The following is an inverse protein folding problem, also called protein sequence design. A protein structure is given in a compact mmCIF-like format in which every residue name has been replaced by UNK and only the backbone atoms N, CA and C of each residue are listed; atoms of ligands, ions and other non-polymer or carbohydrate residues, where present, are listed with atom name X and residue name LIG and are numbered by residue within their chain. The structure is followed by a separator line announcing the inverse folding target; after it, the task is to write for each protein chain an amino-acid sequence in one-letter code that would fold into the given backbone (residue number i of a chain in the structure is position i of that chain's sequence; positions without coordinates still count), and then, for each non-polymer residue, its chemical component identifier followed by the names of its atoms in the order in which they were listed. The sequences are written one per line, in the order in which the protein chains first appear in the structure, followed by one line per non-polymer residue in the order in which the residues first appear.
data_IF_214072449128
#
_entry.id   IF_214072449128
#
_cell.length_a   1.000
_cell.length_b   1.000
_cell.length_c   1.000
_cell.angle_alpha   90.00
_cell.angle_beta   90.00
_cell.angle_gamma   90.00
#
_symmetry.space_group_name_H-M   'P 1'
#
loop_
_entity.id
_entity.type
_entity.pdbx_description
1 polymer ?
#
# COMPACT_ATOMS: atom_id res chain seq x y z
N UNK A 1 -1.65 33.31 -59.74
CA UNK A 1 -1.72 32.17 -59.12
C UNK A 1 -0.59 32.61 -57.82
N UNK A 2 -0.78 32.49 -56.63
CA UNK A 2 0.09 31.78 -55.53
C UNK A 2 -0.89 31.56 -54.84
N UNK A 3 -1.06 29.88 -54.07
CA UNK A 3 -1.67 29.41 -53.30
C UNK A 3 -0.94 29.37 -52.13
N UNK A 4 -1.03 29.97 -51.27
CA UNK A 4 -0.23 29.79 -49.95
C UNK A 4 -0.85 28.25 -48.93
N UNK A 5 -0.34 27.52 -48.86
CA UNK A 5 -0.45 26.46 -47.44
C UNK A 5 -0.10 27.12 -46.27
N UNK A 6 -1.19 26.95 -45.59
CA UNK A 6 -1.40 26.70 -44.19
C UNK A 6 -1.40 25.34 -43.74
N UNK A 7 0.49 25.08 -42.82
CA UNK A 7 0.44 23.61 -42.14
C UNK A 7 -0.25 23.78 -40.87
N UNK A 8 -1.29 22.84 -40.81
CA UNK A 8 -1.81 23.41 -39.26
C UNK A 8 -0.53 21.91 -38.68
N UNK A 9 0.16 22.63 -38.33
CA UNK A 9 0.87 21.62 -37.27
C UNK A 9 -0.18 21.22 -36.12
N UNK A 10 -0.76 20.13 -35.96
CA UNK A 10 -1.26 19.15 -34.88
C UNK A 10 -0.29 18.88 -33.73
N UNK A 11 -0.06 19.70 -32.85
CA UNK A 11 0.27 19.06 -31.73
C UNK A 11 -0.60 17.38 -30.89
N UNK A 12 0.22 16.79 -31.65
CA UNK A 12 0.05 15.34 -31.11
C UNK A 12 0.53 15.75 -29.63
N UNK A 13 -0.99 15.63 -28.75
CA UNK A 13 -0.30 15.38 -27.45
C UNK A 13 -0.45 13.91 -27.57
N UNK A 14 0.98 13.55 -26.71
CA UNK A 14 0.90 12.45 -26.63
C UNK A 14 0.10 12.02 -25.25
N UNK A 15 -0.75 10.61 -25.33
CA UNK A 15 -1.55 10.23 -24.66
C UNK A 15 -0.61 10.00 -23.20
N UNK A 16 -0.89 11.12 -22.24
CA UNK A 16 -0.60 11.04 -20.59
C UNK A 16 -0.80 8.88 -20.19
N UNK A 17 -0.06 8.00 -20.27
CA UNK A 17 -0.36 6.95 -20.06
C UNK A 17 -0.94 6.98 -18.30
N UNK A 18 -2.92 6.56 -19.01
CA UNK A 18 -3.67 6.64 -17.38
C UNK A 18 -2.99 5.38 -16.53
N UNK A 19 -2.96 6.43 -15.51
CA UNK A 19 -2.22 5.21 -14.63
C UNK A 19 -3.30 4.51 -14.08
N UNK A 20 -2.44 3.39 -14.21
CA UNK A 20 -3.04 1.90 -13.79
C UNK A 20 -3.32 2.13 -12.15
N UNK A 21 -4.43 2.25 -11.76
CA UNK A 21 -5.52 2.29 -10.42
C UNK A 21 -6.51 1.18 -10.43
N UNK A 22 -6.39 0.31 -8.95
CA UNK A 22 -7.24 -0.87 -8.72
C UNK A 22 -7.69 -0.15 -7.56
N UNK A 23 -8.82 -0.87 -7.27
CA UNK A 23 -9.91 -0.51 -5.83
C UNK A 23 -9.45 -1.09 -5.26
N UNK A 24 -8.55 -0.51 -3.56
CA UNK A 24 -8.74 -1.51 -2.84
C UNK A 24 -9.35 -1.35 -1.77
N UNK A 25 -10.29 -0.05 -1.73
CA UNK A 25 -11.04 -0.40 -0.27
C UNK A 25 -11.83 1.53 -0.69
N UNK A 26 -13.04 1.30 -0.20
CA UNK A 26 -13.94 2.59 0.02
C UNK A 26 -13.14 3.98 -0.10
N UNK A 27 -12.85 4.39 -1.28
CA UNK A 27 -12.54 5.85 -1.16
C UNK A 27 -10.49 5.29 -1.01
N UNK A 28 -9.97 4.47 -1.09
CA UNK A 28 -8.83 4.17 -1.62
C UNK A 28 -8.30 3.71 -3.11
N UNK A 29 -7.30 4.19 -3.97
CA UNK A 29 -6.96 3.02 -4.98
C UNK A 29 -5.42 3.08 -4.81
N UNK A 30 -4.92 1.57 -5.28
CA UNK A 30 -3.53 1.79 -5.52
C UNK A 30 -3.03 1.68 -7.00
N UNK A 31 -1.94 2.55 -6.45
CA UNK A 31 -1.91 3.19 -8.64
C UNK A 31 -0.53 2.57 -8.40
N UNK A 32 0.25 1.30 -8.63
CA UNK A 32 1.93 1.09 -8.81
C UNK A 32 2.55 1.25 -10.05
N UNK A 33 2.01 2.03 -11.14
CA UNK A 33 2.56 1.88 -11.99
C UNK A 33 4.40 2.23 -12.19
N UNK A 34 4.85 2.80 -11.21
CA UNK A 34 6.21 3.22 -11.34
C UNK A 34 6.86 2.64 -9.78
N UNK A 35 6.54 1.61 -9.86
CA UNK A 35 6.77 0.24 -8.61
C UNK A 35 7.34 -0.78 -8.87
N UNK A 36 7.94 -1.87 -7.71
CA UNK A 36 7.93 -3.21 -7.81
C UNK A 36 6.53 -3.74 -8.66
N UNK A 37 5.17 -2.99 -8.29
CA UNK A 37 4.00 -3.69 -8.34
C UNK A 37 3.61 -3.37 -9.47
N UNK A 38 4.00 -2.24 -10.78
CA UNK A 38 3.80 -2.27 -11.46
C UNK A 38 3.29 -3.15 -12.52
N UNK A 39 2.25 -3.12 -12.98
CA UNK A 39 1.46 -4.53 -14.25
C UNK A 39 1.20 -5.84 -13.39
N UNK A 40 0.93 -5.66 -12.27
CA UNK A 40 0.84 -7.12 -11.48
C UNK A 40 -0.81 -6.97 -11.03
N UNK A 41 -1.40 -7.95 -11.45
CA UNK A 41 -2.94 -7.72 -11.19
C UNK A 41 -3.36 -7.93 -10.00
N UNK A 42 -3.95 -7.55 -9.29
CA UNK A 42 -4.29 -7.84 -7.68
C UNK A 42 -5.55 -9.11 -7.78
N UNK A 43 -5.10 -9.80 -6.75
CA UNK A 43 -6.01 -10.90 -6.14
C UNK A 43 -6.79 -10.16 -4.81
N UNK A 44 -8.23 -10.15 -5.08
CA UNK A 44 -9.16 -9.97 -4.12
C UNK A 44 -9.89 -10.74 -3.12
N UNK A 45 -9.31 -11.21 -1.75
CA UNK A 45 -10.37 -11.73 -0.76
C UNK A 45 -11.16 -11.19 -0.02
N UNK A 46 -12.41 -11.52 -0.33
CA UNK A 46 -13.68 -11.34 0.37
C UNK A 46 -13.76 -11.18 1.81
N UNK A 47 -13.45 -12.54 2.21
CA UNK A 47 -13.52 -12.62 3.19
C UNK A 47 -12.36 -11.67 4.60
N UNK A 48 -11.66 -10.90 4.01
CA UNK A 48 -10.22 -10.23 4.70
C UNK A 48 -10.82 -8.72 4.15
N UNK A 49 -11.64 -8.93 3.02
CA UNK A 49 -11.70 -7.50 2.50
C UNK A 49 -10.26 -6.69 2.12
N UNK A 50 -9.25 -7.28 1.42
CA UNK A 50 -7.64 -6.88 1.37
C UNK A 50 -7.42 -7.58 -0.08
N UNK A 51 -6.93 -6.90 -0.81
CA UNK A 51 -6.16 -7.12 -2.27
C UNK A 51 -4.84 -7.91 -2.25
N UNK A 52 -4.27 -8.74 -2.79
CA UNK A 52 -3.29 -9.51 -2.67
C UNK A 52 -1.93 -9.27 -4.16
N UNK A 53 -0.85 -8.38 -4.01
CA UNK A 53 0.05 -8.74 -5.32
C UNK A 53 1.12 -9.05 -5.10
N UNK A 54 1.55 -9.89 -5.48
CA UNK A 54 2.92 -10.88 -5.70
C UNK A 54 4.20 -10.08 -6.31
N UNK A 55 4.82 -9.66 -5.76
CA UNK A 55 6.14 -9.00 -6.62
C UNK A 55 7.37 -9.76 -6.24
N UNK A 56 8.02 -10.76 -7.19
CA UNK A 56 9.38 -11.58 -6.68
C UNK A 56 9.05 -12.18 -5.48
N UNK A 57 9.93 -11.88 -4.10
CA UNK A 57 9.86 -12.51 -3.12
C UNK A 57 8.87 -11.91 -2.06
N UNK A 58 8.37 -10.79 -2.52
CA UNK A 58 7.82 -10.28 -1.65
C UNK A 58 6.05 -9.86 -2.01
N UNK A 59 5.02 -10.59 -1.32
CA UNK A 59 3.67 -10.18 -1.21
C UNK A 59 3.09 -9.16 -0.03
N UNK A 60 2.34 -8.32 -1.24
CA UNK A 60 1.89 -7.20 -0.78
C UNK A 60 0.49 -8.03 -0.11
N UNK A 61 -0.41 -7.54 0.99
CA UNK A 61 -1.70 -7.58 0.92
C UNK A 61 -2.67 -6.13 1.91
N UNK A 62 -3.17 -5.56 0.64
CA UNK A 62 -3.42 -3.84 0.90
C UNK A 62 -4.96 -3.81 0.87
N UNK A 63 -5.82 -2.96 2.34
CA UNK A 63 -7.73 -2.80 1.55
C UNK A 63 -7.53 -2.16 3.22
N UNK A 64 -9.16 -1.90 3.30
CA UNK A 64 -9.43 -1.48 4.94
C UNK A 64 -8.71 -2.27 5.98
N UNK A 65 -8.25 -1.59 7.09
CA UNK A 65 -8.24 -2.22 8.34
C UNK A 65 -9.49 -3.09 8.63
N UNK A 66 -9.26 -4.65 9.22
CA UNK A 66 -10.11 -5.42 9.44
C UNK A 66 -10.64 -5.21 10.83
N UNK A 67 -11.75 -5.78 10.71
CA UNK A 67 -12.89 -5.21 12.15
C UNK A 67 -12.10 -5.53 13.32
N UNK A 68 -10.93 -6.33 13.36
CA UNK A 68 -10.85 -6.81 14.68
C UNK A 68 -9.40 -5.79 14.88
N UNK A 69 -8.94 -5.42 14.34
CA UNK A 69 -7.68 -4.23 14.95
C UNK A 69 -9.03 -2.85 14.59
N UNK A 70 -9.75 -2.98 14.08
CA UNK A 70 -10.24 -1.74 13.74
C UNK A 70 -10.45 -1.30 15.24
N UNK A 71 -11.56 -1.91 15.64
CA UNK A 71 -11.91 -1.14 17.00
C UNK A 71 -10.40 -0.31 18.31
N UNK A 72 -9.63 -1.26 17.59
CA UNK A 72 -8.36 -0.70 18.63
C UNK A 72 -7.60 0.12 18.32
N UNK A 73 -7.37 0.68 16.66
CA UNK A 73 -6.95 1.18 16.17
C UNK A 73 -7.85 2.89 16.53
N UNK A 74 -9.11 3.09 16.35
CA UNK A 74 -9.92 3.85 16.32
C UNK A 74 -10.18 4.42 18.03
N UNK A 75 -9.82 3.11 19.10
CA UNK A 75 -9.80 3.84 20.06
C UNK A 75 -7.98 5.00 20.40
N UNK A 76 -7.17 4.22 20.08
CA UNK A 76 -5.95 4.82 20.09
C UNK A 76 -4.96 4.98 18.37
N UNK A 77 -5.99 6.29 17.97
CA UNK A 77 -5.27 6.50 16.18
C UNK A 77 -3.44 6.65 17.01
N UNK A 78 -2.72 5.64 15.79
CA UNK A 78 -1.60 5.86 16.48
C UNK A 78 -0.55 4.84 17.41
N UNK A 79 -1.36 4.05 18.26
CA UNK A 79 -0.98 3.26 18.45
C UNK A 79 -1.38 1.63 18.19
N UNK A 80 -0.56 1.40 17.23
CA UNK A 80 -0.46 0.33 15.92
C UNK A 80 0.08 -1.17 17.27
N UNK A 81 0.79 -0.83 18.16
CA UNK A 81 1.33 -1.61 19.08
C UNK A 81 0.54 -2.70 19.89
N UNK A 82 -0.56 -1.83 20.30
CA UNK A 82 -1.90 -2.68 20.46
C UNK A 82 -2.42 -3.28 19.82
N UNK A 83 -2.90 -2.78 18.53
CA UNK A 83 -4.02 -3.19 17.23
C UNK A 83 -3.10 -4.21 17.14
N UNK A 84 -1.83 -4.83 16.86
CA UNK A 84 -0.95 -5.08 16.79
C UNK A 84 -1.21 -7.00 17.29
N UNK A 85 -1.28 -6.61 18.79
CA UNK A 85 -2.04 -8.16 19.22
C UNK A 85 -2.96 -8.64 19.22
N UNK A 86 -3.99 -7.98 18.24
CA UNK A 86 -5.29 -8.65 17.41
C UNK A 86 -4.69 -9.43 16.65
N UNK A 87 -3.41 -9.16 15.68
CA UNK A 87 -3.11 -9.49 14.18
C UNK A 87 -3.19 -11.54 14.73
N UNK A 88 -3.67 -12.31 13.61
CA UNK A 88 -3.62 -13.61 13.81
C UNK A 88 -1.87 -14.06 13.26
N UNK A 89 -1.20 -14.39 14.13
CA UNK A 89 0.11 -14.97 14.12
C UNK A 89 1.34 -14.48 14.42
N UNK A 90 1.37 -13.95 16.03
CA UNK A 90 2.05 -13.39 16.58
C UNK A 90 3.15 -14.00 17.32
N UNK A 91 4.18 -14.72 16.33
CA UNK A 91 5.14 -16.09 17.25
C UNK A 91 6.61 -14.63 17.69
N UNK A 92 6.87 -13.37 17.07
CA UNK A 92 7.35 -12.56 17.63
C UNK A 92 6.87 -10.94 16.88
N UNK A 93 6.82 -9.76 17.39
CA UNK A 93 6.39 -8.31 17.43
C UNK A 93 7.96 -7.88 17.64
N UNK A 94 8.80 -6.96 16.21
CA UNK A 94 9.25 -6.04 16.70
C UNK A 94 8.44 -4.90 16.54
N UNK A 95 8.62 -3.58 17.19
CA UNK A 95 8.09 -2.29 16.55
C UNK A 95 8.86 -1.51 15.98
N UNK A 96 8.43 -0.92 14.46
CA UNK A 96 9.68 -0.13 13.75
C UNK A 96 8.97 1.18 14.38
N UNK A 97 9.56 2.54 14.20
CA UNK A 97 9.29 3.51 14.10
C UNK A 97 8.86 4.39 12.99
N UNK A 98 7.70 5.25 12.88
CA UNK A 98 6.97 5.40 11.96
C UNK A 98 7.82 5.46 10.25
N UNK A 99 7.34 5.28 9.53
CA UNK A 99 7.59 5.45 8.08
C UNK A 99 7.45 6.96 7.79
N UNK A 100 9.12 7.37 7.89
CA UNK A 100 9.65 8.59 7.36
C UNK A 100 9.21 9.31 6.22
N UNK A 101 8.26 7.89 5.27
CA UNK A 101 8.32 8.21 3.50
C UNK A 101 6.27 9.00 3.41
N UNK A 102 5.43 8.90 4.64
CA UNK A 102 4.29 9.25 4.39
C UNK A 102 4.77 10.87 4.92
N UNK A 103 4.67 11.84 3.59
CA UNK A 103 4.64 13.23 4.19
C UNK A 103 3.57 13.71 4.99
N UNK A 104 3.30 14.89 5.64
CA UNK A 104 2.36 15.41 6.66
C UNK A 104 1.87 14.58 7.93
N UNK A 105 0.85 15.51 8.75
CA UNK A 105 0.04 14.54 9.44
C UNK A 105 -0.69 13.37 9.83
N UNK A 106 -0.70 12.87 8.46
CA UNK A 106 -1.40 11.93 8.35
C UNK A 106 -1.18 10.78 9.62
N UNK A 107 -1.88 10.35 10.39
CA UNK A 107 -1.81 8.81 11.57
C UNK A 107 -1.10 7.85 10.70
N UNK A 108 -0.24 7.13 10.53
CA UNK A 108 0.15 6.75 10.07
C UNK A 108 1.34 6.25 11.33
N UNK A 109 1.68 4.57 11.51
CA UNK A 109 2.57 3.53 12.21
C UNK A 109 2.41 1.99 11.81
N UNK A 110 4.00 1.82 11.49
CA UNK A 110 4.69 0.86 11.72
C UNK A 110 5.31 -0.57 12.58
N UNK A 111 4.67 -1.85 12.19
CA UNK A 111 4.66 -2.91 12.81
C UNK A 111 5.93 -3.84 12.38
N UNK A 112 6.89 -4.09 12.66
CA UNK A 112 7.43 -5.83 12.10
C UNK A 112 7.07 -7.05 12.62
N UNK A 113 6.75 -7.85 12.30
CA UNK A 113 6.50 -9.56 13.17
C UNK A 113 6.80 -10.52 12.45
N UNK A 114 7.20 -11.46 13.04
CA UNK A 114 7.50 -13.11 12.33
C UNK A 114 5.66 -13.93 12.22
N UNK A 115 4.93 -13.66 10.80
CA UNK A 115 4.28 -13.98 10.72
C UNK A 115 4.11 -15.74 10.40
N UNK A 116 5.59 -16.20 10.60
CA UNK A 116 5.39 -17.63 10.46
C UNK A 116 6.94 -17.99 10.82
N UNK A 117 7.36 -19.02 11.61
CA UNK A 117 8.84 -19.56 11.21
C UNK A 117 8.86 -19.33 10.03
N UNK A 118 9.96 -18.41 9.74
CA UNK A 118 11.11 -17.55 8.60
C UNK A 118 9.92 -17.35 7.60
N UNK A 119 9.38 -16.25 8.04
CA UNK A 119 8.19 -15.30 7.25
C UNK A 119 8.06 -14.16 8.31
N UNK A 120 9.07 -12.83 7.44
CA UNK A 120 8.92 -11.63 8.57
C UNK A 120 7.76 -10.62 7.25
N UNK A 121 7.08 -9.65 8.25
CA UNK A 121 6.37 -9.09 7.85
C UNK A 121 6.56 -7.12 8.05
N UNK A 122 6.15 -6.72 7.61
CA UNK A 122 6.01 -5.38 7.54
C UNK A 122 4.65 -4.99 7.28
N UNK A 123 3.85 -4.21 8.28
CA UNK A 123 2.47 -3.84 8.53
C UNK A 123 2.64 -2.57 8.58
N UNK A 124 1.79 -1.44 7.79
CA UNK A 124 1.84 -0.06 8.08
C UNK A 124 0.07 0.10 8.45
N UNK A 125 -0.34 0.81 9.38
CA UNK A 125 -1.73 1.02 9.25
C UNK A 125 -1.76 2.81 9.09
N UNK A 126 -2.74 3.52 8.06
CA UNK A 126 -2.62 4.73 7.61
C UNK A 126 -4.02 4.86 7.65
N UNK A 127 -4.37 6.25 8.16
CA UNK A 127 -5.37 6.53 8.17
C UNK A 127 -5.77 7.48 6.51
N UNK A 128 -6.49 6.80 5.57
CA UNK A 128 -6.90 7.50 4.67
C UNK A 128 -8.59 7.60 4.42
N UNK A 129 -8.88 8.80 3.53
CA UNK A 129 -10.32 9.73 3.87
C UNK A 129 -10.82 9.55 5.12
N UNK A 130 -10.05 9.32 5.96
CA UNK A 130 -10.91 9.23 7.50
C UNK A 130 -10.89 7.32 7.92
N UNK A 131 -11.12 6.72 6.85
CA UNK A 131 -10.70 4.83 7.30
C UNK A 131 -9.44 4.88 7.13
N UNK A 132 -9.05 3.79 8.48
CA UNK A 132 -7.98 3.57 8.35
C UNK A 132 -7.96 2.41 7.56
N UNK A 133 -6.42 2.24 6.73
CA UNK A 133 -6.30 1.26 5.58
C UNK A 133 -4.89 0.53 5.83
N UNK A 134 -4.35 -0.80 5.54
CA UNK A 134 -3.51 -1.70 5.87
C UNK A 134 -2.72 -1.67 4.73
N UNK A 135 -1.69 -1.36 4.55
CA UNK A 135 -0.41 -2.08 4.18
C UNK A 135 0.31 -3.18 4.74
N UNK A 136 0.52 -4.24 3.99
CA UNK A 136 1.40 -5.56 4.79
C UNK A 136 2.30 -5.92 3.71
N UNK A 137 3.34 -6.32 4.24
CA UNK A 137 4.03 -6.91 2.94
C UNK A 137 4.89 -7.87 3.57
N UNK A 138 5.21 -8.57 2.98
CA UNK A 138 5.65 -10.33 3.86
C UNK A 138 6.33 -10.71 2.82
N UNK A 139 7.84 -11.09 3.36
CA UNK A 139 8.80 -11.55 2.67
C UNK A 139 9.61 -12.67 3.48
N UNK A 140 9.94 -14.22 2.60
CA UNK A 140 10.06 -15.39 3.24
C UNK A 140 11.78 -15.01 4.14
N UNK A 141 11.79 -15.26 5.01
CA UNK A 141 12.78 -15.05 5.91
C UNK A 141 13.00 -14.68 7.19
N UNK A 142 14.14 -14.53 8.43
CA UNK A 142 14.19 -14.38 9.42
C UNK A 142 14.04 -12.59 9.92
N UNK A 143 14.94 -12.21 8.61
CA UNK A 143 15.77 -11.01 8.96
C UNK A 143 15.36 -10.27 7.87
N UNK A 144 14.88 -8.68 7.67
CA UNK A 144 14.09 -7.75 6.91
C UNK A 144 15.42 -7.14 5.94
N UNK A 145 14.90 -7.50 4.65
CA UNK A 145 16.18 -6.86 3.66
C UNK A 145 15.74 -5.51 3.55
N UNK A 146 16.56 -4.88 2.84
CA UNK A 146 16.77 -3.75 2.31
C UNK A 146 15.41 -3.71 1.41
N UNK A 147 15.20 -4.58 0.80
CA UNK A 147 14.62 -5.28 -0.80
C UNK A 147 12.79 -4.92 -0.11
N UNK A 148 13.09 -5.24 0.88
CA UNK A 148 11.32 -5.41 1.61
C UNK A 148 11.16 -4.42 1.74
N UNK A 149 11.83 -3.67 2.49
CA UNK A 149 11.87 -2.06 3.02
C UNK A 149 11.54 -1.09 2.22
N UNK A 150 12.27 -1.16 0.30
CA UNK A 150 11.95 -0.89 -0.68
C UNK A 150 10.50 -0.77 -1.26
N UNK A 151 9.93 -2.05 -0.99
CA UNK A 151 8.71 -2.87 -1.72
C UNK A 151 7.74 -2.12 -0.70
N UNK A 152 7.97 -1.73 0.88
CA UNK A 152 7.00 -1.68 1.50
C UNK A 152 6.75 -0.13 1.18
N UNK A 153 7.97 0.63 1.33
CA UNK A 153 8.09 2.30 0.53
C UNK A 153 7.22 1.94 -0.61
N UNK A 154 7.18 1.62 -1.32
CA UNK A 154 6.93 1.57 -2.81
C UNK A 154 5.14 1.69 -2.19
N UNK A 155 5.00 0.57 -2.37
CA UNK A 155 3.07 0.08 -1.70
C UNK A 155 2.59 0.94 -0.83
N UNK A 156 3.20 1.61 0.29
CA UNK A 156 2.63 2.69 0.90
C UNK A 156 2.81 4.38 -0.30
N UNK A 157 3.77 4.31 -0.91
CA UNK A 157 3.36 5.86 -1.87
C UNK A 157 2.39 5.10 -3.15
N UNK A 158 2.21 4.53 -3.21
CA UNK A 158 1.15 3.71 -4.30
C UNK A 158 -0.49 3.88 -3.46
N UNK A 159 -0.46 4.04 -2.28
CA UNK A 159 -1.68 4.35 -1.77
C UNK A 159 -1.96 5.35 -1.98
N UNK A 160 -3.60 5.96 -2.85
CA UNK A 160 -4.07 7.28 -2.80
C UNK A 160 -5.56 7.42 -2.33
N UNK A 161 -5.61 8.53 -2.04
CA UNK A 161 -7.24 8.66 -1.85
C UNK A 161 -7.79 9.03 -3.41
N UNK A 162 -8.70 8.33 -3.49
CA UNK A 162 -10.04 8.20 -4.42
C UNK A 162 -10.39 9.69 -4.59
N UNK A 163 -9.83 10.71 -5.03
CA UNK A 163 -10.72 12.35 -5.11
C UNK A 163 -12.12 12.31 -5.54
N UNK A 164 -13.12 11.26 -5.43
CA UNK A 164 -14.41 11.63 -6.09
C UNK A 164 -15.32 12.13 -5.27
#
# INVERSE_FOLDING_TARGET
MIRGLVIASLFAAAPALAQTCDTVGDGVLFCPDDTPFAGIAGDYDPGMGVTFYQADTVMLLTGPLPPFAYDVWVATPGDLSGAAETFPAQESVGIMDRPSVLGGDIPAETLTYMVQPDMISLVTVIDLSGIPHLAQTVEGGTQMTDKHMEYHRAALLALVEDDL
#
